data_IF_308944315715
#
_entry.id   IF_308944315715
#
_cell.length_a   1.000
_cell.length_b   1.000
_cell.length_c   1.000
_cell.angle_alpha   90.00
_cell.angle_beta   90.00
_cell.angle_gamma   90.00
#
_symmetry.space_group_name_H-M   'P 1'
#
loop_
_entity.id
_entity.type
_entity.pdbx_description
1 polymer ?
#
# COMPACT_ATOMS: atom_id res chain seq x y z
N UNK A 1 22.21 -10.97 -3.76
CA UNK A 1 21.94 -11.62 -5.17
C UNK A 1 21.45 -10.55 -6.09
N UNK A 2 21.63 -10.69 -7.44
CA UNK A 2 20.87 -9.53 -8.08
C UNK A 2 20.31 -9.89 -9.54
N UNK A 3 19.40 -9.02 -9.80
CA UNK A 3 18.14 -9.61 -11.07
C UNK A 3 18.32 -8.25 -11.49
N UNK A 4 19.59 -8.50 -12.85
CA UNK A 4 19.48 -6.90 -14.10
C UNK A 4 18.68 -7.45 -14.96
N UNK A 5 17.75 -7.02 -15.71
CA UNK A 5 16.87 -6.57 -16.45
C UNK A 5 17.07 -5.58 -18.04
N UNK A 6 17.68 -6.65 -18.99
CA UNK A 6 18.44 -5.42 -19.79
C UNK A 6 17.06 -4.59 -20.49
N UNK A 7 16.89 -3.62 -21.18
CA UNK A 7 16.05 -2.68 -22.07
C UNK A 7 15.37 -3.86 -23.16
N UNK A 8 14.07 -3.88 -23.33
CA UNK A 8 13.21 -4.51 -23.60
C UNK A 8 13.34 -6.46 -23.32
N UNK A 9 13.83 -6.87 -21.87
CA UNK A 9 13.62 -7.71 -21.78
C UNK A 9 12.06 -7.81 -20.56
N UNK A 10 11.64 -9.11 -20.75
CA UNK A 10 10.47 -8.84 -19.77
C UNK A 10 10.22 -10.09 -19.14
N UNK A 11 10.17 -10.55 -17.96
CA UNK A 11 9.47 -11.44 -17.36
C UNK A 11 8.14 -10.80 -16.85
N UNK A 12 7.16 -12.25 -17.32
CA UNK A 12 5.90 -12.23 -17.19
C UNK A 12 5.03 -13.38 -16.30
N UNK A 13 4.50 -13.24 -15.74
CA UNK A 13 3.35 -14.21 -14.73
C UNK A 13 2.80 -15.11 -16.05
N UNK A 14 2.58 -16.11 -15.28
CA UNK A 14 1.90 -17.36 -15.49
C UNK A 14 0.08 -17.70 -15.16
N UNK A 15 -0.17 -17.52 -15.88
CA UNK A 15 -1.85 -17.00 -15.48
C UNK A 15 -2.64 -18.06 -14.40
N UNK A 16 -1.93 -19.67 -15.04
CA UNK A 16 -2.04 -21.02 -13.71
C UNK A 16 -2.04 -20.32 -12.19
N UNK A 17 -2.85 -20.89 -11.66
CA UNK A 17 -2.61 -20.83 -10.35
C UNK A 17 -1.22 -22.00 -9.71
N UNK A 18 -1.49 -22.99 -10.47
CA UNK A 18 -0.44 -24.07 -10.38
C UNK A 18 1.07 -23.60 -10.60
N UNK A 19 1.21 -22.65 -11.10
CA UNK A 19 2.70 -21.76 -11.70
C UNK A 19 3.41 -21.48 -10.35
N UNK A 20 2.62 -20.73 -9.52
CA UNK A 20 2.92 -20.39 -8.07
C UNK A 20 2.73 -21.34 -6.78
N UNK A 21 3.82 -22.27 -6.88
CA UNK A 21 4.01 -22.66 -5.32
C UNK A 21 3.42 -22.38 -4.04
N UNK A 22 2.59 -22.85 -3.29
CA UNK A 22 2.41 -22.42 -2.15
C UNK A 22 3.54 -22.33 -1.25
N UNK A 23 3.37 -21.58 -0.28
CA UNK A 23 4.79 -21.37 1.18
C UNK A 23 4.01 -20.26 1.76
N UNK A 24 4.69 -20.12 2.89
CA UNK A 24 4.70 -19.73 4.28
C UNK A 24 5.05 -18.22 3.69
N UNK A 25 4.11 -16.94 3.91
CA UNK A 25 4.23 -15.46 3.46
C UNK A 25 3.66 -14.46 3.72
N UNK A 26 3.46 -13.28 3.74
CA UNK A 26 2.30 -12.55 4.61
C UNK A 26 1.64 -11.58 3.79
N UNK A 27 0.24 -11.97 4.43
CA UNK A 27 -0.94 -11.33 3.58
C UNK A 27 -1.76 -10.32 4.73
N UNK A 28 -2.03 -9.04 4.45
CA UNK A 28 -3.16 -8.44 4.79
C UNK A 28 -2.35 -8.70 6.51
N UNK A 29 -1.38 -7.87 6.78
CA UNK A 29 -0.67 -8.46 8.88
C UNK A 29 -1.14 -9.59 8.78
N UNK A 30 -0.72 -10.67 8.09
CA UNK A 30 -1.10 -11.82 8.51
C UNK A 30 -0.08 -12.99 8.06
N UNK A 31 0.59 -13.59 8.86
CA UNK A 31 1.53 -14.58 8.23
C UNK A 31 0.72 -16.02 7.80
N UNK A 32 0.73 -16.21 6.63
CA UNK A 32 -0.54 -17.80 6.19
C UNK A 32 0.57 -18.47 4.98
N UNK A 33 0.10 -19.28 4.62
CA UNK A 33 0.37 -20.33 3.44
C UNK A 33 -0.33 -19.48 2.27
N UNK A 34 0.46 -19.18 1.39
CA UNK A 34 -0.53 -17.98 0.13
C UNK A 34 0.38 -18.22 -1.03
N UNK A 35 0.07 -17.57 -2.22
CA UNK A 35 1.13 -17.90 -3.44
C UNK A 35 1.97 -17.06 -2.83
N UNK A 36 2.95 -16.75 -2.91
CA UNK A 36 4.22 -15.78 -2.90
C UNK A 36 3.94 -14.93 -4.16
N UNK A 37 5.15 -14.25 -4.59
CA UNK A 37 5.73 -13.26 -5.95
C UNK A 37 5.98 -13.61 -7.23
N UNK A 38 5.91 -12.93 -8.04
CA UNK A 38 6.71 -13.72 -9.41
C UNK A 38 8.14 -13.67 -9.10
N UNK A 39 8.37 -12.74 -8.36
CA UNK A 39 9.76 -12.68 -8.07
C UNK A 39 9.56 -12.62 -6.26
N UNK A 40 10.95 -13.43 -6.07
CA UNK A 40 10.77 -13.46 -3.88
C UNK A 40 11.98 -13.05 -3.75
N UNK A 41 12.72 -12.74 -2.88
CA UNK A 41 13.75 -12.63 -2.09
C UNK A 41 13.67 -12.72 -0.81
N UNK A 42 14.24 -13.90 0.03
CA UNK A 42 14.19 -13.64 1.50
C UNK A 42 15.83 -14.28 2.64
N UNK A 43 15.70 -13.30 3.45
CA UNK A 43 16.61 -13.36 4.37
C UNK A 43 18.31 -12.95 3.25
N UNK A 44 17.89 -12.14 2.41
CA UNK A 44 19.27 -11.11 1.71
C UNK A 44 19.64 -10.17 2.63
N UNK A 45 21.14 -10.37 2.25
CA UNK A 45 21.67 -8.89 2.58
C UNK A 45 22.29 -8.29 1.43
N UNK A 46 21.62 -7.35 0.59
CA UNK A 46 22.54 -6.89 -0.45
C UNK A 46 21.76 -7.32 -1.79
N UNK A 47 20.19 -7.28 -1.62
CA UNK A 47 19.47 -7.79 -2.67
C UNK A 47 19.21 -6.88 -3.87
N UNK A 48 19.15 -7.05 -4.69
CA UNK A 48 19.40 -5.66 -5.91
C UNK A 48 18.24 -6.72 -7.07
N UNK A 49 17.57 -5.22 -7.75
CA UNK A 49 16.73 -5.44 -9.23
C UNK A 49 17.23 -4.28 -9.62
N UNK A 50 17.53 -4.55 -10.91
CA UNK A 50 18.27 -2.76 -11.98
C UNK A 50 17.75 -3.28 -13.24
N UNK A 51 18.20 -2.45 -13.79
CA UNK A 51 18.37 -2.01 -15.87
C UNK A 51 16.97 -1.22 -15.82
N UNK A 52 16.30 -1.66 -17.18
CA UNK A 52 14.92 -0.66 -17.77
C UNK A 52 14.61 -1.60 -18.20
N UNK A 53 14.33 -3.33 -18.09
CA UNK A 53 13.32 -4.25 -18.46
C UNK A 53 11.77 -4.03 -17.58
N UNK A 54 11.03 -4.62 -17.84
CA UNK A 54 9.62 -5.19 -17.17
C UNK A 54 9.56 -6.14 -16.75
N UNK A 55 8.83 -6.33 -15.52
CA UNK A 55 8.09 -7.22 -14.66
C UNK A 55 6.80 -7.16 -14.96
N UNK A 56 6.07 -7.92 -15.26
CA UNK A 56 4.74 -8.14 -15.45
C UNK A 56 3.85 -9.11 -15.19
N UNK A 57 3.44 -9.17 -14.25
CA UNK A 57 2.69 -9.42 -13.48
C UNK A 57 1.16 -10.34 -13.91
N UNK A 58 1.19 -9.64 -15.66
CA UNK A 58 -0.24 -10.49 -16.41
C UNK A 58 -1.44 -10.77 -15.58
N UNK A 59 -2.28 -9.58 -14.79
CA UNK A 59 -3.13 -9.76 -14.40
C UNK A 59 -4.64 -9.64 -14.44
N UNK A 60 -4.86 -9.24 -16.17
CA UNK A 60 -6.06 -8.85 -16.38
C UNK A 60 -7.51 -9.84 -16.28
N UNK A 61 -6.77 -11.57 -16.43
CA UNK A 61 -7.84 -12.48 -16.45
C UNK A 61 -8.36 -12.27 -14.53
N UNK A 62 -7.60 -12.74 -13.87
CA UNK A 62 -7.91 -12.89 -12.66
C UNK A 62 -7.99 -11.18 -12.28
N UNK A 63 -8.28 -10.68 -12.97
CA UNK A 63 -8.48 -9.19 -12.06
C UNK A 63 -10.58 -9.33 -12.32
N UNK A 64 -10.92 -9.92 -13.82
CA UNK A 64 -11.96 -10.17 -14.37
C UNK A 64 -12.59 -11.37 -13.38
N UNK A 65 -12.34 -12.39 -12.95
CA UNK A 65 -12.62 -13.31 -12.47
C UNK A 65 -12.37 -13.16 -10.59
N UNK A 66 -11.96 -11.59 -10.82
CA UNK A 66 -12.54 -11.06 -8.95
C UNK A 66 -13.47 -10.43 -8.94
N UNK A 67 -13.80 -9.82 -9.80
CA UNK A 67 -14.92 -8.97 -9.56
C UNK A 67 -16.38 -10.17 -10.13
N UNK A 68 -16.12 -10.88 -10.68
CA UNK A 68 -17.02 -11.35 -11.18
C UNK A 68 -17.71 -12.53 -9.82
N UNK A 69 -16.70 -13.07 -9.42
CA UNK A 69 -16.77 -13.72 -8.04
C UNK A 69 -17.47 -12.71 -6.61
N UNK A 70 -16.65 -11.60 -6.74
CA UNK A 70 -17.36 -10.50 -5.74
C UNK A 70 -18.47 -10.16 -6.22
N UNK A 71 -18.97 -9.97 -7.28
CA UNK A 71 -20.69 -9.55 -7.57
C UNK A 71 -21.53 -10.85 -7.20
N UNK A 72 -21.61 -12.00 -7.27
CA UNK A 72 -21.72 -13.53 -7.44
C UNK A 72 -21.74 -13.35 -6.31
N UNK A 73 -21.12 -13.73 -5.18
CA UNK A 73 -21.05 -13.53 -3.90
C UNK A 73 -21.98 -12.24 -3.53
N UNK A 74 -22.11 -11.26 -3.63
CA UNK A 74 -22.80 -10.27 -3.36
C UNK A 74 -24.12 -10.94 -3.40
N UNK A 75 -24.35 -10.94 -4.79
CA UNK A 75 -25.94 -11.26 -5.09
C UNK A 75 -26.31 -12.54 -4.34
N UNK A 76 -25.74 -13.34 -3.88
CA UNK A 76 -25.94 -14.48 -2.94
C UNK A 76 -26.03 -14.40 -1.56
N UNK A 77 -25.41 -12.89 -1.04
CA UNK A 77 -25.61 -12.31 0.54
C UNK A 77 -24.54 -12.94 1.05
N UNK A 78 -23.58 -12.75 0.24
CA UNK A 78 -22.34 -13.60 0.79
C UNK A 78 -21.27 -12.19 1.43
N UNK A 79 -20.40 -12.57 2.06
CA UNK A 79 -19.07 -12.03 1.98
C UNK A 79 -17.84 -12.77 0.94
N UNK A 80 -17.15 -11.76 0.27
CA UNK A 80 -16.14 -12.23 -0.29
C UNK A 80 -14.63 -11.24 -0.05
N UNK A 81 -14.06 -12.17 0.47
CA UNK A 81 -12.81 -11.52 1.07
C UNK A 81 -11.68 -11.37 0.30
N UNK A 82 -10.59 -10.93 0.21
CA UNK A 82 -9.60 -10.44 -0.79
C UNK A 82 -8.60 -12.08 -1.02
N UNK A 83 -8.96 -12.62 -0.24
CA UNK A 83 -7.91 -14.02 -0.04
C UNK A 83 -9.07 -15.27 -0.22
N UNK A 84 -10.52 -14.98 -0.77
CA UNK A 84 -10.72 -16.27 -1.42
C UNK A 84 -10.78 -16.35 -2.77
N UNK A 85 -10.18 -15.41 -3.25
CA UNK A 85 -9.26 -15.77 -4.34
C UNK A 85 -7.95 -15.37 -4.44
N UNK A 86 -6.98 -16.46 -4.53
CA UNK A 86 -5.78 -16.19 -4.07
C UNK A 86 -5.03 -15.57 -5.40
N UNK A 87 -4.18 -14.33 -5.02
CA UNK A 87 -3.40 -13.93 -5.71
C UNK A 87 -1.84 -13.26 -5.60
N UNK A 88 -1.19 -14.04 -6.88
CA UNK A 88 0.52 -13.36 -6.32
C UNK A 88 0.63 -11.75 -6.38
N UNK A 89 1.78 -11.73 -5.96
CA UNK A 89 2.21 -10.93 -6.25
C UNK A 89 3.38 -10.35 -7.05
N UNK A 90 3.72 -8.93 -7.45
CA UNK A 90 4.87 -9.08 -8.58
C UNK A 90 6.52 -9.58 -7.96
N UNK A 91 6.42 -8.52 -7.38
CA UNK A 91 7.87 -8.72 -5.69
C UNK A 91 7.37 -8.70 -4.76
N UNK A 92 7.81 -9.95 -3.99
CA UNK A 92 8.22 -10.01 -2.79
C UNK A 92 9.62 -10.19 -1.77
N UNK A 93 9.94 -9.34 -1.11
CA UNK A 93 11.24 -9.02 -0.60
C UNK A 93 11.04 -9.27 1.11
N UNK A 94 11.64 -10.32 1.94
CA UNK A 94 11.59 -10.83 3.00
C UNK A 94 12.27 -10.66 4.03
N UNK A 95 12.68 -10.44 5.14
CA UNK A 95 13.60 -10.61 6.33
C UNK A 95 14.91 -9.83 5.68
N UNK A 96 15.03 -8.75 4.70
CA UNK A 96 15.79 -8.51 4.17
C UNK A 96 16.74 -7.38 4.38
N UNK A 97 18.16 -6.98 4.37
CA UNK A 97 18.86 -5.74 4.41
C UNK A 97 19.55 -5.48 3.15
N UNK A 98 19.55 -4.02 3.15
CA UNK A 98 20.12 -3.71 2.40
C UNK A 98 20.04 -4.00 0.93
N UNK A 99 18.25 -3.13 0.47
CA UNK A 99 17.76 -4.03 -0.73
C UNK A 99 17.77 -2.64 -1.49
N UNK A 100 18.18 -2.97 -3.01
CA UNK A 100 18.28 -1.74 -3.83
C UNK A 100 17.45 -2.49 -5.38
N UNK A 101 16.52 -1.46 -5.73
CA UNK A 101 15.36 -1.65 -6.40
C UNK A 101 15.17 -0.33 -7.48
N UNK A 102 15.96 -0.79 -8.64
CA UNK A 102 16.26 0.75 -9.63
C UNK A 102 15.59 0.47 -10.97
N UNK A 103 15.14 1.02 -11.84
CA UNK A 103 15.13 1.22 -12.75
C UNK A 103 13.94 0.55 -13.79
N UNK A 104 13.36 -0.44 -13.57
CA UNK A 104 12.47 -1.24 -14.08
C UNK A 104 11.21 -0.91 -13.85
N UNK A 105 10.26 -1.54 -14.79
CA UNK A 105 8.86 -1.22 -14.70
C UNK A 105 7.98 -2.49 -14.31
N UNK A 106 7.46 -2.62 -13.00
CA UNK A 106 6.19 -3.24 -13.08
C UNK A 106 5.21 -3.27 -12.87
N UNK A 107 4.20 -3.41 -13.62
CA UNK A 107 2.55 -3.68 -14.31
C UNK A 107 2.05 -4.90 -13.81
N UNK A 108 0.91 -4.42 -13.62
CA UNK A 108 -0.22 -5.31 -14.02
C UNK A 108 -0.48 -6.46 -13.09
N UNK A 109 -0.06 -6.65 -11.75
CA UNK A 109 -0.02 -7.52 -10.58
C UNK A 109 -1.51 -7.77 -10.19
N UNK A 110 -1.64 -9.22 -9.71
CA UNK A 110 -2.47 -9.80 -9.62
C UNK A 110 -3.29 -9.14 -8.45
N UNK A 111 -2.41 -9.02 -7.61
CA UNK A 111 -2.49 -8.35 -6.18
C UNK A 111 -1.49 -6.89 -5.62
N UNK A 112 -1.07 -7.09 -4.59
CA UNK A 112 -0.36 -5.81 -4.31
C UNK A 112 1.17 -6.48 -5.14
N UNK A 113 1.86 -4.62 -5.82
CA UNK A 113 2.82 -4.51 -6.98
C UNK A 113 4.09 -5.37 -5.91
N UNK A 114 4.20 -4.67 -5.38
CA UNK A 114 5.36 -4.48 -4.37
C UNK A 114 5.83 -4.92 -2.95
N UNK A 115 6.05 -5.84 -2.16
CA UNK A 115 5.57 -6.04 -0.68
C UNK A 115 6.70 -6.16 -0.48
N UNK A 116 7.58 -5.73 1.15
CA UNK A 116 8.80 -5.72 1.72
C UNK A 116 8.15 -5.85 3.16
N UNK A 117 8.94 -6.63 3.73
CA UNK A 117 8.50 -7.36 4.79
C UNK A 117 9.45 -7.68 5.94
N UNK A 118 9.35 -7.24 6.77
CA UNK A 118 10.48 -7.12 7.85
C UNK A 118 12.06 -7.15 7.14
N UNK A 119 11.98 -5.98 6.63
CA UNK A 119 13.19 -4.97 5.44
C UNK A 119 13.76 -4.26 5.94
N UNK A 120 14.61 -3.85 6.08
CA UNK A 120 15.57 -2.97 6.46
C UNK A 120 16.71 -2.17 5.95
N UNK A 121 17.24 -0.50 5.60
CA UNK A 121 17.48 -0.59 4.26
C UNK A 121 17.00 -0.15 3.01
N UNK A 122 16.01 0.20 2.58
CA UNK A 122 15.37 -0.28 1.24
C UNK A 122 15.42 0.82 0.88
N UNK A 123 16.08 0.86 -0.40
CA UNK A 123 15.74 1.79 -1.55
C UNK A 123 14.66 1.57 -2.84
N UNK A 124 13.68 1.99 -3.00
CA UNK A 124 12.72 1.68 -4.50
C UNK A 124 13.41 3.34 -4.77
N UNK A 125 13.97 2.98 -6.25
CA UNK A 125 14.18 4.33 -7.40
C UNK A 125 14.33 4.23 -8.85
N UNK A 126 13.52 5.58 -8.99
CA UNK A 126 13.62 5.39 -10.59
C UNK A 126 12.38 4.66 -11.52
N UNK A 127 11.63 3.68 -10.85
CA UNK A 127 10.97 2.67 -10.84
C UNK A 127 9.52 3.34 -11.51
N UNK A 128 9.08 2.30 -12.64
CA UNK A 128 7.88 3.18 -13.25
C UNK A 128 6.86 1.80 -12.66
N UNK A 129 5.62 2.03 -11.60
CA UNK A 129 4.97 0.90 -11.15
C UNK A 129 3.67 1.22 -11.30
N UNK A 130 2.54 0.33 -12.10
CA UNK A 130 1.21 0.93 -12.87
C UNK A 130 0.37 -0.76 -13.18
N UNK A 131 -0.92 0.13 -13.02
CA UNK A 131 -2.06 -1.23 -13.45
C UNK A 131 -2.29 -0.27 -14.38
N UNK A 132 -2.25 -0.70 -15.88
CA UNK A 132 -2.76 -0.42 -16.87
C UNK A 132 -4.30 -0.17 -16.95
N UNK A 133 -4.58 0.68 -17.72
CA UNK A 133 -5.84 0.75 -17.77
C UNK A 133 -6.31 0.00 -19.07
N UNK A 134 -6.63 -1.38 -18.72
CA UNK A 134 -6.94 -2.06 -19.51
C UNK A 134 -8.97 -2.33 -19.59
N UNK A 135 -9.63 -2.88 -20.82
CA UNK A 135 -11.16 -3.46 -20.96
C UNK A 135 -11.37 -5.02 -20.68
N UNK A 136 -12.27 -5.05 -20.60
CA UNK A 136 -12.61 -6.39 -20.22
C UNK A 136 -13.60 -6.36 -21.59
N UNK A 137 -14.01 -7.77 -21.83
CA UNK A 137 -14.88 -8.70 -22.88
C UNK A 137 -15.50 -7.80 -23.41
N UNK A 138 -16.26 -6.44 -22.31
CA UNK A 138 -17.97 -5.51 -23.17
C UNK A 138 -16.76 -4.63 -23.02
N UNK A 139 -15.63 -4.19 -23.09
CA UNK A 139 -15.55 -2.76 -23.32
C UNK A 139 -15.40 -2.06 -22.24
N UNK A 140 -15.45 -2.14 -20.98
CA UNK A 140 -15.59 -1.54 -19.79
C UNK A 140 -14.33 -1.75 -19.01
N UNK A 141 -14.20 -0.40 -18.49
CA UNK A 141 -12.61 -0.26 -18.12
C UNK A 141 -12.42 -1.24 -16.45
N UNK A 142 -11.50 -2.13 -17.11
CA UNK A 142 -11.30 -3.01 -15.63
C UNK A 142 -10.14 -2.89 -14.81
N UNK A 143 -10.24 -2.74 -13.83
CA UNK A 143 -9.83 -2.48 -12.38
C UNK A 143 -9.11 -3.49 -12.29
N UNK A 144 -7.47 -3.31 -11.61
CA UNK A 144 -6.68 -4.78 -10.98
C UNK A 144 -7.23 -4.13 -8.85
N UNK A 145 -7.65 -5.00 -8.88
CA UNK A 145 -8.33 -5.52 -7.52
C UNK A 145 -7.16 -5.68 -6.49
N UNK A 146 -7.01 -4.53 -5.65
CA UNK A 146 -5.49 -4.75 -4.50
C UNK A 146 -4.19 -4.54 -5.08
N UNK A 147 -4.35 -3.66 -6.06
CA UNK A 147 -2.56 -3.34 -6.45
C UNK A 147 -1.97 -2.21 -6.52
N UNK A 148 -1.71 -2.13 -5.11
CA UNK A 148 -0.95 -1.13 -4.16
C UNK A 148 0.25 -1.40 -4.52
N UNK A 149 0.89 -0.43 -4.70
CA UNK A 149 2.16 0.09 -5.44
C UNK A 149 3.28 -0.73 -4.70
N UNK A 150 3.39 -0.22 -3.78
CA UNK A 150 4.69 -0.55 -3.00
C UNK A 150 4.00 -0.52 -1.43
N UNK A 151 4.52 -1.98 -0.80
CA UNK A 151 3.84 -2.05 0.88
C UNK A 151 4.95 -2.44 1.81
N UNK A 152 4.99 -1.46 2.62
CA UNK A 152 6.10 -1.33 3.77
C UNK A 152 5.88 -1.98 4.80
N UNK A 153 5.46 -3.22 5.42
CA UNK A 153 5.12 -4.15 6.01
C UNK A 153 5.90 -4.44 7.02
N UNK A 154 6.28 -3.83 8.39
CA UNK A 154 7.10 -4.12 9.40
C UNK A 154 8.69 -3.89 8.90
N UNK A 155 8.84 -2.55 8.44
CA UNK A 155 10.66 -2.18 7.78
C UNK A 155 10.79 -0.71 8.28
N UNK A 156 12.05 -0.77 8.64
CA UNK A 156 12.97 0.61 8.78
C UNK A 156 13.74 0.98 7.83
N UNK A 157 14.17 2.65 7.73
CA UNK A 157 14.68 3.17 6.92
C UNK A 157 14.24 2.87 5.82
N UNK A 158 13.13 2.77 4.78
CA UNK A 158 12.86 2.91 3.83
C UNK A 158 12.60 4.16 2.91
N UNK A 159 13.53 3.90 1.59
CA UNK A 159 13.17 5.21 0.74
C UNK A 159 12.55 4.96 -0.45
N UNK A 160 11.34 5.38 -1.13
CA UNK A 160 10.62 5.43 -2.39
C UNK A 160 11.09 7.08 -3.62
N UNK A 161 11.52 6.59 -4.14
CA UNK A 161 11.82 8.39 -4.98
C UNK A 161 12.51 7.97 -6.56
N UNK A 162 11.97 9.17 -6.83
CA UNK A 162 11.74 9.11 -8.52
C UNK A 162 11.03 7.97 -9.05
N UNK A 163 9.97 7.54 -8.49
CA UNK A 163 9.48 7.06 -8.90
C UNK A 163 7.64 7.28 -9.75
N UNK A 164 7.58 6.64 -11.19
CA UNK A 164 6.27 7.11 -11.29
C UNK A 164 4.99 5.81 -10.94
N UNK A 165 3.91 6.08 -10.41
CA UNK A 165 2.98 5.29 -9.62
C UNK A 165 1.59 5.77 -10.60
N UNK A 166 0.86 4.73 -10.88
CA UNK A 166 -0.37 4.43 -11.75
C UNK A 166 -1.03 3.44 -11.50
N UNK A 167 -1.73 2.96 -10.46
CA UNK A 167 -2.23 2.01 -10.18
C UNK A 167 -3.65 1.58 -9.03
N UNK A 168 -4.37 0.89 -9.24
CA UNK A 168 -5.85 0.86 -8.91
C UNK A 168 -6.15 0.93 -7.52
N UNK A 169 -5.00 0.43 -6.70
CA UNK A 169 -5.09 0.81 -5.09
C UNK A 169 -4.41 2.11 -4.89
N UNK A 170 -3.63 1.80 -3.71
CA UNK A 170 -2.93 2.52 -2.75
C UNK A 170 -1.37 2.60 -3.30
N UNK A 171 -0.37 4.16 -3.52
CA UNK A 171 0.46 3.83 -4.18
C UNK A 171 1.34 3.48 -3.04
N UNK A 172 2.05 4.64 -1.90
CA UNK A 172 2.32 4.14 -0.79
C UNK A 172 2.15 3.64 -0.09
N UNK A 173 2.05 2.19 0.75
CA UNK A 173 1.20 1.64 1.93
C UNK A 173 2.54 1.47 3.08
N UNK A 174 1.86 2.44 4.34
CA UNK A 174 2.90 1.21 5.48
C UNK A 174 1.53 0.50 6.41
N UNK A 175 2.57 -0.68 6.85
CA UNK A 175 1.62 -1.35 7.11
C UNK A 175 2.56 -2.37 8.65
N UNK A 176 2.14 -3.29 8.90
CA UNK A 176 3.56 -3.78 10.06
C UNK A 176 1.83 -5.16 10.99
N UNK A 177 1.04 -5.35 10.91
CA UNK A 177 0.01 -6.56 11.60
C UNK A 177 -1.09 -6.08 11.67
N UNK A 178 -2.00 -6.75 12.03
CA UNK A 178 -3.41 -6.50 12.61
C UNK A 178 -3.87 -7.39 13.30
N UNK A 179 -5.23 -6.86 14.00
CA UNK A 179 -5.81 -7.98 14.99
C UNK A 179 -6.26 -7.25 16.51
N UNK A 180 -6.81 -7.35 17.00
CA UNK A 180 -6.99 -6.40 18.03
C UNK A 180 -5.57 -7.22 19.52
N UNK A 181 -5.00 -7.91 19.22
CA UNK A 181 -3.44 -7.86 20.14
C UNK A 181 -2.34 -7.42 19.20
N UNK A 182 -2.42 -6.78 18.02
CA UNK A 182 -1.43 -6.70 16.75
C UNK A 182 0.14 -5.98 17.22
N UNK A 183 -0.36 -4.99 18.79
CA UNK A 183 0.86 -4.59 19.00
C UNK A 183 1.67 -5.07 20.67
N UNK A 184 1.18 -6.77 20.45
CA UNK A 184 1.85 -7.18 21.39
C UNK A 184 2.48 -7.90 20.65
N UNK A 185 3.80 -7.46 20.44
CA UNK A 185 4.76 -7.67 19.45
C UNK A 185 6.04 -9.53 19.92
N UNK A 186 5.48 -9.81 21.26
CA UNK A 186 6.07 -10.83 22.03
C UNK A 186 4.89 -12.27 21.71
N UNK A 187 3.75 -11.91 21.44
CA UNK A 187 2.86 -13.07 21.38
C UNK A 187 2.72 -13.37 19.34
N UNK A 188 2.88 -11.87 19.06
CA UNK A 188 2.86 -11.79 17.77
C UNK A 188 3.91 -11.19 17.29
N UNK A 189 5.31 -12.01 16.84
CA UNK A 189 6.39 -11.52 16.57
C UNK A 189 6.13 -11.38 15.01
N UNK A 190 5.63 -11.76 14.09
CA UNK A 190 4.79 -11.14 12.63
C UNK A 190 4.56 -9.88 12.79
N UNK A 191 4.27 -9.20 13.94
CA UNK A 191 3.55 -7.89 13.95
C UNK A 191 4.62 -6.78 13.90
N UNK A 192 4.67 -5.91 13.84
CA UNK A 192 5.89 -4.82 14.00
C UNK A 192 5.62 -3.21 13.75
N UNK A 193 6.05 -2.33 14.31
CA UNK A 193 6.42 -1.32 13.96
C UNK A 193 7.03 -0.94 12.20
N UNK A 194 6.59 0.15 11.27
CA UNK A 194 7.43 0.58 10.19
C UNK A 194 7.81 1.49 10.82
N UNK A 195 9.18 2.26 10.16
CA UNK A 195 9.06 3.40 11.28
C UNK A 195 10.99 4.35 9.27
N UNK A 196 10.82 4.97 9.78
CA UNK A 196 11.67 5.96 8.89
C UNK A 196 11.48 5.68 7.58
N UNK A 197 10.41 6.11 7.14
CA UNK A 197 10.22 5.97 5.57
C UNK A 197 10.16 7.16 4.80
N UNK A 198 10.44 7.41 3.74
CA UNK A 198 10.70 8.60 3.61
C UNK A 198 10.32 8.37 1.55
N UNK A 199 9.49 9.33 1.25
CA UNK A 199 8.84 9.39 -0.37
C UNK A 199 9.20 10.37 -0.67
N UNK A 200 9.84 10.52 -1.88
CA UNK A 200 10.31 11.76 -2.24
C UNK A 200 10.79 11.47 -3.82
N UNK A 201 10.17 12.87 -4.65
CA UNK A 201 9.89 13.01 -6.06
C UNK A 201 9.49 11.94 -6.71
N UNK A 202 8.51 11.87 -6.21
CA UNK A 202 7.58 10.73 -7.13
C UNK A 202 6.20 11.27 -7.76
N UNK A 203 6.16 10.98 -8.39
CA UNK A 203 4.67 11.10 -9.53
C UNK A 203 3.56 10.00 -9.22
N UNK A 204 2.32 10.25 -8.42
CA UNK A 204 1.54 9.45 -8.36
C UNK A 204 0.36 10.06 -9.37
N UNK A 205 -0.07 8.95 -10.38
CA UNK A 205 -1.45 9.41 -11.40
C UNK A 205 -2.11 8.69 -11.38
N UNK A 206 -3.87 9.21 -11.53
CA UNK A 206 -4.46 8.39 -11.83
C UNK A 206 -4.59 7.27 -12.23
N UNK A 207 -5.28 6.21 -12.32
CA UNK A 207 -6.73 5.53 -11.10
C UNK A 207 -5.65 5.73 -9.35
N UNK A 208 -4.35 6.25 -9.10
CA UNK A 208 -3.88 5.50 -7.83
C UNK A 208 -4.85 6.08 -6.75
N UNK A 209 -5.41 5.11 -5.95
CA UNK A 209 -6.11 5.79 -4.39
C UNK A 209 -6.13 6.79 -3.72
N UNK A 210 -4.65 6.57 -3.24
CA UNK A 210 -4.21 6.90 -2.25
C UNK A 210 -3.07 7.31 -2.58
N UNK A 211 -2.17 8.33 -2.75
CA UNK A 211 -0.91 8.36 -2.77
C UNK A 211 -0.20 7.95 -1.32
N UNK A 212 -0.41 8.12 -0.34
CA UNK A 212 0.25 7.81 0.82
C UNK A 212 -0.35 7.27 1.46
N UNK A 213 -0.34 6.04 2.20
CA UNK A 213 -1.63 5.37 2.91
C UNK A 213 -0.90 4.70 4.11
N UNK A 214 -1.03 4.61 5.66
CA UNK A 214 -1.11 4.45 6.60
C UNK A 214 -2.21 3.16 7.06
N UNK A 215 -1.83 2.22 7.24
CA UNK A 215 -2.91 1.18 7.15
C UNK A 215 -3.29 0.29 6.26
N UNK A 216 -4.24 -0.39 6.19
CA UNK A 216 -4.96 -0.52 7.44
C UNK A 216 -4.47 -1.25 8.32
N UNK A 217 -3.70 -2.74 7.83
CA UNK A 217 -3.03 -3.25 9.01
C UNK A 217 -1.85 -2.58 9.35
N UNK A 218 -1.68 -1.94 9.77
CA UNK A 218 -0.50 -0.98 10.71
C UNK A 218 -0.39 -0.62 11.88
N UNK A 219 0.10 -1.19 13.19
CA UNK A 219 -0.20 -1.09 14.17
C UNK A 219 0.13 -0.38 14.75
N UNK A 220 1.49 0.34 14.09
CA UNK A 220 2.50 1.66 14.86
C UNK A 220 3.30 2.14 13.17
N UNK A 221 3.33 3.00 13.04
CA UNK A 221 3.97 3.76 12.04
C UNK A 221 4.51 5.07 12.73
N UNK A 222 6.37 5.35 12.33
CA UNK A 222 6.88 6.58 13.25
C UNK A 222 7.45 6.99 12.17
N UNK A 223 7.76 8.71 12.21
CA UNK A 223 8.61 8.94 11.29
C UNK A 223 8.13 8.63 9.93
N UNK A 224 6.88 8.88 9.41
CA UNK A 224 6.99 9.07 7.45
C UNK A 224 6.85 10.38 7.14
N UNK A 225 7.75 10.45 5.86
CA UNK A 225 8.11 11.87 5.25
C UNK A 225 7.29 11.62 3.88
N UNK A 226 6.32 12.48 3.46
CA UNK A 226 6.66 12.01 1.82
C UNK A 226 6.45 13.71 1.56
N UNK A 227 8.06 13.93 0.08
CA UNK A 227 8.10 15.43 -0.05
C UNK A 227 8.20 15.70 -1.48
N UNK A 228 8.19 17.02 -2.03
CA UNK A 228 8.23 16.92 -3.25
C UNK A 228 8.34 16.13 -4.09
N UNK A 229 6.85 15.67 -4.12
CA UNK A 229 5.94 14.92 -4.90
C UNK A 229 5.01 15.56 -5.75
N UNK A 230 4.28 14.85 -6.64
CA UNK A 230 3.40 15.62 -7.90
C UNK A 230 2.08 14.10 -7.73
N UNK A 231 0.88 14.86 -7.37
CA UNK A 231 -0.18 14.20 -7.38
C UNK A 231 -1.44 14.36 -8.54
N UNK A 232 -1.55 13.81 -9.40
CA UNK A 232 -2.89 13.75 -10.64
C UNK A 232 -3.89 13.06 -10.26
N UNK A 233 -4.75 13.63 -9.90
CA UNK A 233 -6.23 12.90 -10.26
C UNK A 233 -6.31 12.00 -8.97
N UNK A 234 -5.66 11.34 -8.15
CA UNK A 234 -5.74 10.34 -6.81
C UNK A 234 -6.83 10.85 -5.98
N UNK A 235 -7.09 9.31 -5.25
CA UNK A 235 -8.15 9.59 -4.18
C UNK A 235 -7.65 10.74 -3.37
N UNK A 236 -6.99 10.15 -2.36
CA UNK A 236 -6.35 10.53 -1.32
C UNK A 236 -4.74 11.23 -1.71
N UNK A 237 -4.35 12.36 -0.87
CA UNK A 237 -2.92 13.05 -0.58
C UNK A 237 -2.25 12.15 0.32
N UNK A 238 -3.16 12.21 1.47
CA UNK A 238 -2.77 11.21 3.15
C UNK A 238 -3.97 10.74 3.24
N UNK A 239 -4.06 9.16 3.16
CA UNK A 239 -5.20 8.27 3.86
C UNK A 239 -4.30 7.59 5.24
N UNK A 240 -5.24 8.35 6.24
CA UNK A 240 -4.79 7.18 7.99
C UNK A 240 -6.09 6.28 7.84
N UNK A 241 -5.82 5.04 7.85
CA UNK A 241 -6.98 4.09 7.67
C UNK A 241 -6.91 3.50 9.09
N UNK A 242 -7.69 4.11 9.78
CA UNK A 242 -8.14 3.63 11.32
C UNK A 242 -8.76 2.49 11.72
N UNK A 243 -8.04 1.26 11.68
CA UNK A 243 -8.96 -0.22 11.67
C UNK A 243 -9.80 0.25 13.22
N UNK A 244 -10.71 -0.70 13.68
CA UNK A 244 -11.63 -0.72 14.52
C UNK A 244 -11.48 -1.55 15.34
N UNK A 245 -10.86 -2.67 14.99
CA UNK A 245 -10.88 -3.76 15.27
C UNK A 245 -8.86 -4.01 15.55
N UNK A 246 -7.74 -2.89 15.47
CA UNK A 246 -6.74 -2.54 15.63
C UNK A 246 -5.78 -1.95 16.72
N UNK A 247 -5.21 -1.39 17.61
CA UNK A 247 -4.87 -0.74 18.28
C UNK A 247 -3.84 0.15 17.36
N UNK A 248 -4.02 0.90 16.67
CA UNK A 248 -2.95 1.58 16.29
C UNK A 248 -2.43 2.98 16.56
N UNK A 249 -1.42 2.83 16.09
CA UNK A 249 -0.78 4.48 16.70
C UNK A 249 0.37 4.96 15.38
N UNK A 250 -0.27 6.17 15.33
CA UNK A 250 0.79 7.12 14.00
C UNK A 250 1.50 8.31 14.65
N UNK A 251 3.07 8.18 14.31
CA UNK A 251 3.41 9.67 15.36
C UNK A 251 4.42 10.17 13.87
N UNK A 252 4.69 11.52 14.13
CA UNK A 252 6.04 12.17 13.00
C UNK A 252 5.33 12.15 12.00
N UNK A 253 4.53 12.37 11.50
CA UNK A 253 4.32 12.21 9.92
C UNK A 253 3.80 12.91 8.72
N UNK A 254 4.96 13.40 8.09
CA UNK A 254 4.77 14.47 7.04
C UNK A 254 4.39 14.98 5.81
N UNK A 255 3.67 15.56 5.49
CA UNK A 255 3.71 15.91 4.28
C UNK A 255 3.84 17.11 3.83
N UNK A 256 5.09 16.94 2.61
CA UNK A 256 5.56 18.85 2.25
C UNK A 256 5.77 18.56 0.70
N UNK A 257 5.48 20.07 0.59
CA UNK A 257 5.80 20.74 -0.53
C UNK A 257 5.07 19.66 -2.19
N UNK A 258 4.33 19.09 -1.84
CA UNK A 258 3.18 18.39 -2.89
C UNK A 258 2.63 19.05 -3.76
N UNK A 259 2.40 19.02 -4.88
CA UNK A 259 1.36 19.76 -5.72
C UNK A 259 0.69 18.87 -6.91
N UNK A 260 -0.34 19.45 -7.33
CA UNK A 260 -1.18 18.51 -8.31
C UNK A 260 -2.83 18.83 -7.80
N UNK A 261 -3.52 17.86 -8.00
CA UNK A 261 -4.84 17.57 -8.14
C UNK A 261 -5.33 15.93 -7.34
N UNK A 262 -5.89 15.95 -6.30
CA UNK A 262 -6.55 14.83 -5.50
C UNK A 262 -7.92 15.01 -5.43
N UNK A 263 -9.43 14.31 -5.07
CA UNK A 263 -10.19 14.42 -4.49
C UNK A 263 -10.52 14.95 -2.81
N UNK A 264 -9.40 14.01 -1.84
CA UNK A 264 -8.66 14.49 -0.56
C UNK A 264 -7.87 14.94 -0.75
N UNK A 265 -7.52 16.15 0.70
CA UNK A 265 -5.82 16.75 1.05
C UNK A 265 -5.79 15.61 2.05
N UNK A 266 -6.58 15.36 3.27
CA UNK A 266 -6.25 14.26 4.20
C UNK A 266 -7.57 13.41 4.42
N UNK A 267 -7.44 12.37 5.11
CA UNK A 267 -8.33 10.91 5.10
C UNK A 267 -7.93 10.91 6.23
N UNK A 268 -8.65 10.76 6.97
CA UNK A 268 -8.17 9.93 8.78
C UNK A 268 -9.80 8.87 9.16
N UNK A 269 -10.11 7.75 8.64
CA UNK A 269 -11.12 7.31 8.25
C UNK A 269 -11.07 5.84 9.14
N UNK A 270 -12.08 5.72 10.15
CA UNK A 270 -12.00 4.21 10.59
C UNK A 270 -12.52 3.30 9.97
N UNK A 271 -11.49 1.81 10.03
CA UNK A 271 -11.76 1.20 9.06
C UNK A 271 -12.17 -0.07 9.48
N UNK A 272 -13.58 -0.65 9.32
CA UNK A 272 -13.89 -1.33 9.76
C UNK A 272 -14.57 -3.24 8.60
N UNK A 273 -13.59 -3.35 8.15
CA UNK A 273 -13.74 -4.30 6.76
C UNK A 273 -13.11 -5.46 7.41
N UNK A 274 -13.70 -6.83 7.75
CA UNK A 274 -13.59 -8.00 8.18
C UNK A 274 -12.80 -7.72 10.35
N UNK A 275 -13.52 -6.68 10.33
CA UNK A 275 -12.60 -6.48 11.46
C UNK A 275 -13.40 -7.27 13.07
N UNK A 276 -12.16 -8.32 13.44
CA UNK A 276 -12.30 -9.00 14.90
C UNK A 276 -12.12 -7.93 15.79
N UNK A 277 -12.59 -8.28 17.06
CA UNK A 277 -12.61 -7.83 18.17
C UNK A 277 -11.41 -8.49 18.82
N UNK A 278 -11.56 -9.46 18.78
CA UNK A 278 -10.98 -10.66 19.79
C UNK A 278 -11.65 -10.75 21.23
N UNK A 279 -12.45 -10.03 21.51
CA UNK A 279 -13.19 -9.82 22.75
C UNK A 279 -12.70 -9.11 23.84
N UNK A 280 -11.71 -7.70 22.97
CA UNK A 280 -11.58 -6.41 23.61
C UNK A 280 -12.94 -5.81 23.32
N UNK A 281 -12.88 -4.92 23.77
CA UNK A 281 -14.02 -3.24 23.62
C UNK A 281 -12.97 -2.34 22.82
N UNK A 282 -14.07 -1.42 22.13
CA UNK A 282 -13.99 -0.35 21.44
C UNK A 282 -12.90 0.29 21.97
N UNK A 283 -13.01 0.95 23.79
CA UNK A 283 -11.83 1.65 24.04
C UNK A 283 -10.78 1.42 24.25
N UNK A 284 -10.51 -0.31 24.17
CA UNK A 284 -9.55 -0.39 24.74
C UNK A 284 -8.68 -0.97 23.07
N UNK A 285 -9.25 -0.88 21.77
CA UNK A 285 -8.77 -0.72 20.79
C UNK A 285 -8.79 0.76 19.62
N UNK A 286 -8.86 1.87 20.89
CA UNK A 286 -8.61 3.07 20.16
C UNK A 286 -7.34 3.07 19.98
N UNK A 287 -7.60 4.01 18.59
CA UNK A 287 -6.40 3.97 17.57
C UNK A 287 -5.95 5.70 18.12
N UNK A 288 -4.68 6.20 17.68
CA UNK A 288 -4.30 7.53 17.40
C UNK A 288 -3.70 7.86 16.78
N UNK A 289 -3.91 8.85 16.25
CA UNK A 289 -2.27 9.42 15.34
C UNK A 289 -2.54 10.91 16.21
N UNK A 290 -1.03 10.92 16.36
CA UNK A 290 -0.29 12.12 16.81
C UNK A 290 0.73 13.05 15.70
N UNK A 291 1.19 14.07 15.73
CA UNK A 291 2.11 14.77 14.98
C UNK A 291 1.61 14.76 13.45
N UNK A 292 0.80 15.31 12.93
CA UNK A 292 0.89 15.01 11.40
C UNK A 292 0.50 16.30 11.10
N UNK A 293 1.52 17.03 10.11
CA UNK A 293 1.79 18.00 9.26
C UNK A 293 2.29 17.65 8.36
N UNK A 294 1.11 18.66 7.75
CA UNK A 294 1.02 18.90 6.21
C UNK A 294 1.30 20.36 5.64
N UNK A 295 2.77 20.83 5.76
CA UNK A 295 2.58 22.05 5.16
C UNK A 295 3.45 22.41 3.88
N UNK A 296 2.98 23.79 2.87
CA UNK A 296 4.25 23.95 1.85
C UNK A 296 3.38 23.61 0.64
N UNK A 297 1.94 22.45 0.95
CA UNK A 297 1.48 21.81 -0.30
C UNK A 297 0.67 23.09 -1.31
N UNK A 298 0.34 22.75 -2.70
CA UNK A 298 -0.31 23.15 -3.31
C UNK A 298 -1.14 22.41 -4.10
N UNK A 299 -2.42 22.22 -3.65
CA UNK A 299 -3.14 21.24 -4.68
C UNK A 299 -4.70 21.48 -4.55
N UNK A 300 -4.96 21.03 -5.48
CA UNK A 300 -6.60 21.48 -6.27
C UNK A 300 -7.49 19.84 -5.33
N UNK A 301 -8.17 20.20 -4.54
CA UNK A 301 -8.90 18.84 -3.51
C UNK A 301 -10.37 19.21 -4.06
N UNK A 302 -11.17 18.54 -3.73
CA UNK A 302 -12.91 18.44 -3.56
C UNK A 302 -13.24 18.94 -2.10
N UNK A 303 -12.19 17.54 -0.49
CA UNK A 303 -11.84 18.04 0.46
C UNK A 303 -11.23 18.30 1.06
N UNK A 304 -10.64 19.54 1.96
CA UNK A 304 -9.63 19.20 3.06
C UNK A 304 -9.40 18.21 3.77
N UNK A 305 -10.64 17.76 4.46
CA UNK A 305 -10.30 16.86 5.63
C UNK A 305 -11.83 16.14 5.69
N UNK A 306 -11.45 15.05 6.05
CA UNK A 306 -12.26 13.90 5.80
C UNK A 306 -11.90 12.73 7.46
N UNK A 307 -12.91 12.85 8.45
CA UNK A 307 -12.30 12.56 9.63
C UNK A 307 -13.75 11.40 10.11
N UNK A 308 -14.18 10.21 9.82
CA UNK A 308 -15.12 9.36 9.83
C UNK A 308 -14.73 8.67 10.50
N UNK A 309 -15.90 8.31 11.89
CA UNK A 309 -15.27 7.70 13.10
C UNK A 309 -14.42 8.06 14.17
N UNK A 310 -13.80 9.77 13.90
CA UNK A 310 -13.03 10.01 15.39
C UNK A 310 -13.60 10.40 16.39
N UNK A 311 -13.10 10.48 17.71
CA UNK A 311 -13.55 10.28 18.91
C UNK A 311 -14.42 9.27 19.04
N UNK A 312 -15.10 7.91 18.23
CA UNK A 312 -15.33 6.99 18.69
C UNK A 312 -14.21 6.31 18.22
N UNK A 313 -13.63 5.31 17.15
CA UNK A 313 -12.24 4.51 16.77
C UNK A 313 -10.83 5.34 16.88
N UNK A 314 -10.85 6.58 16.91
CA UNK A 314 -9.63 7.23 17.56
C UNK A 314 -9.52 8.61 17.40
N UNK A 315 -8.32 8.52 18.13
CA UNK A 315 -8.10 10.78 17.84
C UNK A 315 -6.99 11.09 17.19
N UNK A 316 -7.24 11.78 16.35
CA UNK A 316 -5.96 12.94 15.84
C UNK A 316 -6.12 13.80 16.30
N UNK A 317 -4.52 13.90 17.02
CA UNK A 317 -3.64 15.10 18.11
C UNK A 317 -2.73 15.57 17.27
N UNK A 318 -2.23 16.98 17.56
CA UNK A 318 -1.30 17.85 17.10
C UNK A 318 -1.14 17.72 16.04
N UNK A 319 -2.34 17.88 15.13
CA UNK A 319 -2.55 18.14 13.52
C UNK A 319 -1.67 19.59 13.12
N UNK A 320 -0.87 19.39 11.96
CA UNK A 320 -0.74 20.92 11.65
C UNK A 320 -0.90 21.10 9.89
N UNK A 321 -1.58 22.18 9.90
CA UNK A 321 -2.19 22.74 8.61
C UNK A 321 -1.51 23.70 8.67
N UNK A 322 -0.27 23.99 7.75
CA UNK A 322 0.38 25.23 7.30
C UNK A 322 1.02 25.56 5.92
N UNK A 323 0.61 27.02 6.06
CA UNK A 323 1.51 27.36 4.77
C UNK A 323 0.73 26.56 3.56
N UNK A 324 -0.54 26.17 3.10
CA UNK A 324 -1.20 24.78 2.25
C UNK A 324 -1.51 25.98 1.06
N UNK A 325 -1.94 25.75 0.08
CA UNK A 325 -2.57 26.28 -0.96
C UNK A 325 -3.39 25.45 -1.54
N UNK A 326 -4.92 24.95 -1.06
CA UNK A 326 -5.91 24.33 -1.43
C UNK A 326 -6.34 25.13 -1.85
N UNK A 327 -7.28 24.60 -3.57
CA UNK A 327 -8.20 25.35 -4.49
C UNK A 327 -8.78 24.40 -4.29
N UNK A 328 -10.32 24.94 -4.66
CA UNK A 328 -12.03 24.06 -4.64
C UNK A 328 -11.50 23.38 -5.79
N UNK A 329 -11.64 22.41 -6.00
CA UNK A 329 -12.41 21.34 -7.65
C UNK A 329 -13.95 22.38 -7.38
N UNK A 330 -13.70 22.84 -8.76
CA UNK A 330 -15.36 23.64 -9.50
C UNK A 330 -15.98 22.24 -9.57
#
# INVERSE_FOLDING_TARGET
MNLHLEKGATIVGVDEAEGYPMRETRIEGETCVYYPALVNADGCDGFTISGEGVIDGHGAGIWEEFWAKRAAARKAGREFRNKDLMRPRVLYVSNSKNVDVSGVTFKNSKFWTTHYYNCEDVCVHDCTIVAEILKDSQGKVLKGPSTDAVDIDKCRRFTVRNCTIAVNDDGVVVKGGKGAWANDYAKFPGNGASSDVLVENCRFLYPTHSALTLGSECPEADRITMRNCTVDGVGNLLYLKMRTDTPQRYSNVLVEGVSGTCKAFLNVGAWGQYADFGGRTKSELKSYARGVTLRGNTVTCEAERIGKGEGEYFELTDLVLENNVLKSAL
#
